data_IF_085600482423
#
_entry.id   IF_085600482423
#
_cell.length_a   1.000
_cell.length_b   1.000
_cell.length_c   1.000
_cell.angle_alpha   90.00
_cell.angle_beta   90.00
_cell.angle_gamma   90.00
#
_symmetry.space_group_name_H-M   'P 1'
#
loop_
_entity.id
_entity.type
_entity.pdbx_description
1 polymer ?
#
# COMPACT_ATOMS: atom_id res chain seq x y z
N UNK A 1 4.28 19.65 32.82
CA UNK A 1 5.19 18.14 31.40
C UNK A 1 5.55 19.60 30.76
N UNK A 2 6.87 18.62 30.50
CA UNK A 2 8.22 19.01 30.00
C UNK A 2 7.37 19.07 28.58
N UNK A 3 8.25 19.70 27.35
CA UNK A 3 7.98 19.99 25.90
C UNK A 3 7.84 18.34 25.29
N UNK A 4 8.83 17.18 25.56
CA UNK A 4 9.12 16.11 24.97
C UNK A 4 8.00 15.23 26.15
N UNK A 5 7.86 15.40 26.99
CA UNK A 5 6.26 14.47 27.47
C UNK A 5 5.26 14.86 26.84
N UNK A 6 4.60 15.83 26.68
CA UNK A 6 3.55 17.03 26.01
C UNK A 6 3.33 16.00 24.35
N UNK A 7 4.47 16.03 23.83
CA UNK A 7 5.10 15.34 22.59
C UNK A 7 4.68 13.78 22.45
N UNK A 8 5.17 12.96 23.50
CA UNK A 8 5.05 11.75 23.98
C UNK A 8 3.78 11.22 24.20
N UNK A 9 2.95 12.13 24.69
CA UNK A 9 1.73 11.79 25.23
C UNK A 9 0.78 11.74 24.44
N UNK A 10 1.11 12.91 23.20
CA UNK A 10 0.21 12.80 21.67
C UNK A 10 0.53 11.74 21.07
N UNK A 11 1.81 11.41 20.74
CA UNK A 11 2.02 9.99 19.59
C UNK A 11 0.97 9.31 20.54
N UNK A 12 1.20 8.73 21.92
CA UNK A 12 0.29 7.42 22.18
C UNK A 12 -1.01 7.54 22.05
N UNK A 13 -1.22 9.14 22.17
CA UNK A 13 -3.02 9.30 21.93
C UNK A 13 -3.34 8.82 20.75
N UNK A 14 -2.81 9.13 19.55
CA UNK A 14 -2.85 9.09 18.20
C UNK A 14 -2.75 7.44 18.03
N UNK A 15 -1.86 6.72 18.46
CA UNK A 15 -1.48 5.18 18.16
C UNK A 15 -3.07 4.35 18.84
N UNK A 16 -3.27 5.16 20.16
CA UNK A 16 -4.43 4.12 21.04
C UNK A 16 -5.76 4.69 19.93
N UNK A 17 -5.69 5.89 19.66
CA UNK A 17 -7.25 6.42 19.12
C UNK A 17 -7.03 5.92 17.64
N UNK A 18 -6.23 5.39 16.89
CA UNK A 18 -5.57 4.82 16.21
C UNK A 18 -6.01 3.25 15.32
N UNK A 19 -5.58 2.62 16.74
CA UNK A 19 -5.99 0.89 17.02
C UNK A 19 -6.31 0.23 15.81
N UNK A 20 -7.41 0.82 15.08
CA UNK A 20 -8.33 -0.23 14.52
C UNK A 20 -7.86 -0.25 13.21
N UNK A 21 -6.82 0.83 12.78
CA UNK A 21 -6.15 1.04 11.84
C UNK A 21 -4.52 -0.10 11.79
N UNK A 22 -3.92 0.24 13.34
CA UNK A 22 -2.69 -0.31 13.15
C UNK A 22 -2.89 -2.09 13.82
N UNK A 23 -3.62 -2.39 14.35
CA UNK A 23 -3.73 -3.71 14.62
C UNK A 23 -4.22 -4.76 13.60
N UNK A 24 -4.86 -4.88 12.68
CA UNK A 24 -4.98 -5.48 11.21
C UNK A 24 -3.93 -5.13 10.73
N UNK A 25 -3.34 -3.73 10.14
CA UNK A 25 -1.99 -3.69 9.54
C UNK A 25 -1.11 -4.89 10.31
N UNK A 26 -1.03 -4.82 11.69
CA UNK A 26 0.20 -5.53 12.27
C UNK A 26 0.14 -7.08 11.87
N UNK A 27 -1.70 -7.77 12.23
CA UNK A 27 -1.84 -8.85 11.59
C UNK A 27 -1.35 -9.04 10.22
N UNK A 28 -1.94 -8.61 9.47
CA UNK A 28 -1.92 -7.94 8.12
C UNK A 28 -0.09 -8.62 7.51
N UNK A 29 0.26 -7.95 8.28
CA UNK A 29 1.87 -8.07 7.94
C UNK A 29 2.86 -9.43 8.47
N UNK A 30 2.11 -9.71 9.98
CA UNK A 30 2.50 -10.84 10.65
C UNK A 30 1.65 -12.44 9.55
N UNK A 31 1.01 -12.24 9.16
CA UNK A 31 0.01 -13.64 8.09
C UNK A 31 1.01 -13.25 7.46
N UNK A 32 1.46 -12.21 6.15
CA UNK A 32 1.96 -12.04 5.42
C UNK A 32 3.33 -12.00 5.35
N UNK A 33 4.56 -12.77 5.98
CA UNK A 33 5.45 -12.35 6.60
C UNK A 33 5.64 -14.26 6.59
N UNK A 34 5.00 -14.53 7.60
CA UNK A 34 4.67 -16.21 7.75
C UNK A 34 4.30 -16.79 6.32
N UNK A 35 3.51 -16.41 5.85
CA UNK A 35 3.10 -16.95 4.36
C UNK A 35 4.25 -16.94 3.55
N UNK A 36 5.01 -15.59 3.37
CA UNK A 36 6.37 -16.11 2.51
C UNK A 36 7.24 -16.67 3.22
N UNK A 37 7.12 -17.08 3.89
CA UNK A 37 8.19 -18.11 4.78
C UNK A 37 7.82 -19.67 4.46
N UNK A 38 6.77 -19.76 3.86
CA UNK A 38 6.50 -21.01 3.45
C UNK A 38 5.85 -21.45 1.83
N UNK A 39 5.83 -19.95 1.29
CA UNK A 39 5.45 -20.16 -0.11
C UNK A 39 6.49 -19.77 -1.18
N UNK A 40 6.80 -20.17 -1.73
CA UNK A 40 7.09 -19.27 -3.34
C UNK A 40 6.75 -18.65 -4.11
N UNK A 41 7.30 -16.94 -4.11
CA UNK A 41 6.44 -15.94 -4.32
C UNK A 41 6.02 -15.98 -5.68
N UNK A 42 6.78 -16.96 -6.40
CA UNK A 42 6.52 -17.08 -8.30
C UNK A 42 5.47 -18.09 -8.77
N UNK A 43 5.35 -18.84 -7.70
CA UNK A 43 4.17 -20.15 -7.43
C UNK A 43 2.81 -19.69 -7.11
N UNK A 44 2.75 -18.66 -6.00
CA UNK A 44 1.66 -17.79 -5.44
C UNK A 44 1.01 -16.63 -6.72
N UNK A 45 1.95 -16.31 -7.41
CA UNK A 45 1.74 -15.40 -8.44
C UNK A 45 0.96 -15.69 -9.51
N UNK A 46 1.49 -16.80 -9.85
CA UNK A 46 0.96 -18.12 -10.81
C UNK A 46 -0.16 -18.44 -10.77
N UNK A 47 -0.45 -19.47 -8.73
CA UNK A 47 -1.73 -19.24 -8.56
C UNK A 47 -3.16 -18.09 -8.74
N UNK A 48 -2.73 -17.15 -8.55
CA UNK A 48 -3.37 -16.25 -8.80
C UNK A 48 -3.76 -15.88 -9.83
N UNK A 49 -2.78 -15.77 -11.00
CA UNK A 49 -3.14 -15.42 -12.30
C UNK A 49 -3.86 -16.43 -12.84
N UNK A 50 -3.80 -18.00 -13.12
CA UNK A 50 -4.51 -18.84 -13.46
C UNK A 50 -5.81 -19.03 -12.54
N UNK A 51 -6.22 -17.93 -11.70
CA UNK A 51 -7.71 -17.83 -11.20
C UNK A 51 -8.58 -15.93 -11.63
N UNK A 52 -7.72 -15.89 -12.94
CA UNK A 52 -8.07 -14.51 -13.52
C UNK A 52 -9.61 -14.56 -13.68
N UNK A 53 -10.27 -13.24 -14.18
CA UNK A 53 -11.59 -13.07 -14.46
C UNK A 53 -12.07 -11.80 -14.62
N UNK A 54 -12.79 -11.47 -16.23
CA UNK A 54 -13.50 -10.48 -16.36
C UNK A 54 -13.46 -9.29 -15.24
N UNK A 55 -14.37 -9.78 -14.34
CA UNK A 55 -14.92 -9.32 -13.69
C UNK A 55 -13.65 -8.38 -12.41
N UNK A 56 -12.93 -9.47 -12.29
CA UNK A 56 -11.60 -9.77 -11.36
C UNK A 56 -10.95 -8.57 -11.74
N UNK A 57 -10.53 -8.39 -13.44
CA UNK A 57 -9.69 -7.65 -14.05
C UNK A 57 -10.01 -5.79 -13.95
N UNK A 58 -11.20 -5.68 -14.20
CA UNK A 58 -12.17 -4.57 -13.47
C UNK A 58 -11.62 -4.38 -11.97
N UNK A 59 -11.95 -5.11 -11.17
CA UNK A 59 -12.15 -4.73 -9.98
C UNK A 59 -10.42 -4.01 -9.55
N UNK A 60 -9.92 -5.19 -9.69
CA UNK A 60 -8.54 -4.99 -9.16
C UNK A 60 -7.57 -4.43 -10.46
N UNK A 61 -7.70 -3.67 -11.10
CA UNK A 61 -7.32 -2.74 -11.87
C UNK A 61 -8.25 -1.11 -11.01
N UNK A 62 -9.30 -1.42 -10.94
CA UNK A 62 -9.62 -0.14 -10.53
C UNK A 62 -9.22 -0.10 -9.23
N UNK A 63 -8.53 -0.89 -8.01
CA UNK A 63 -8.04 -1.34 -6.34
C UNK A 63 -6.52 -0.54 -6.68
N UNK A 64 -5.80 -0.67 -7.60
CA UNK A 64 -4.50 -0.33 -8.00
C UNK A 64 -4.92 0.93 -8.12
N UNK A 65 -5.16 1.49 -8.90
CA UNK A 65 -5.74 3.35 -8.92
C UNK A 65 -5.36 3.69 -7.41
N UNK A 66 -6.06 3.63 -6.21
CA UNK A 66 -6.40 3.51 -5.17
C UNK A 66 -4.82 3.93 -4.89
N UNK A 67 -4.05 3.20 -4.84
CA UNK A 67 -2.54 3.67 -5.02
C UNK A 67 -1.46 4.33 -5.59
N UNK A 68 -2.24 4.96 -6.54
CA UNK A 68 -1.33 5.66 -7.16
C UNK A 68 -0.94 6.44 -7.16
N UNK A 69 0.09 7.07 -7.38
CA UNK A 69 0.75 8.68 -6.84
C UNK A 69 0.21 9.16 -7.63
N UNK A 70 -0.87 9.47 -8.63
CA UNK A 70 -1.22 11.09 -9.16
C UNK A 70 -2.95 10.85 -8.00
N UNK A 71 -3.41 9.73 -7.88
CA UNK A 71 -4.24 9.43 -7.34
C UNK A 71 -4.32 9.80 -5.54
N UNK A 72 -3.38 9.72 -5.20
CA UNK A 72 -2.71 10.20 -4.04
C UNK A 72 -2.45 11.41 -3.87
N UNK A 73 -2.23 11.79 -5.06
CA UNK A 73 -1.64 13.70 -4.91
C UNK A 73 -3.00 14.56 -4.99
N UNK A 74 -3.95 14.28 -5.45
CA UNK A 74 -5.36 14.94 -6.11
C UNK A 74 -5.86 14.87 -4.85
N UNK A 75 -5.80 13.39 -3.80
CA UNK A 75 -6.19 13.65 -2.40
C UNK A 75 -5.40 14.52 -1.58
N UNK A 76 -4.56 14.10 -1.67
CA UNK A 76 -3.60 15.22 -0.69
C UNK A 76 -4.05 17.17 -1.33
N UNK A 77 -4.14 17.29 -2.41
CA UNK A 77 -4.39 18.46 -2.56
C UNK A 77 -5.74 18.69 -2.59
N UNK A 78 -6.99 17.98 -2.77
CA UNK A 78 -8.23 18.47 -2.10
C UNK A 78 -8.02 18.58 -0.40
N UNK A 79 -7.42 17.51 0.36
CA UNK A 79 -7.16 18.23 1.66
C UNK A 79 -6.70 18.86 2.18
N UNK A 80 -6.10 19.66 1.59
CA UNK A 80 -5.23 21.12 1.20
C UNK A 80 -6.66 22.42 1.57
N UNK A 81 -7.63 21.95 1.14
CA UNK A 81 -8.65 22.82 1.22
C UNK A 81 -9.72 22.48 2.11
N UNK A 82 -9.20 21.61 3.07
CA UNK A 82 -10.20 20.96 4.42
C UNK A 82 -9.26 21.01 5.40
N UNK A 83 -7.95 20.73 5.61
CA UNK A 83 -6.69 21.26 6.84
C UNK A 83 -5.55 21.11 6.08
N UNK A 84 -5.65 22.48 5.84
CA UNK A 84 -3.56 22.67 4.92
C UNK A 84 -3.02 21.83 6.02
N UNK A 85 -3.35 22.22 7.22
CA UNK A 85 -1.74 21.06 8.43
C UNK A 85 -1.92 19.76 7.95
N UNK A 86 -3.02 19.01 7.70
CA UNK A 86 -3.29 17.52 7.59
C UNK A 86 -2.69 17.32 6.03
N UNK A 87 -3.05 17.67 5.13
CA UNK A 87 -2.98 18.30 3.91
C UNK A 87 -0.88 18.19 3.77
N UNK A 88 -0.36 18.98 4.40
CA UNK A 88 1.21 19.18 4.42
C UNK A 88 1.73 17.95 5.19
N UNK A 89 1.45 17.34 6.04
CA UNK A 89 1.98 16.10 7.00
C UNK A 89 1.55 14.96 6.03
N UNK A 90 0.54 14.77 5.18
CA UNK A 90 0.12 13.68 4.41
C UNK A 90 1.16 13.84 3.31
N UNK A 91 1.54 14.67 2.60
CA UNK A 91 2.53 15.05 1.98
C UNK A 91 4.38 14.99 1.98
N UNK A 92 4.41 15.49 3.01
CA UNK A 92 5.68 15.14 4.12
C UNK A 92 5.83 13.54 3.93
N UNK A 93 4.59 12.92 4.68
CA UNK A 93 4.76 11.67 4.80
C UNK A 93 5.04 10.51 3.62
N UNK A 94 4.09 11.16 2.12
CA UNK A 94 3.92 10.53 1.05
C UNK A 94 5.10 10.31 0.40
N UNK A 95 6.08 11.79 0.44
CA UNK A 95 7.71 12.18 0.44
C UNK A 95 8.40 11.20 0.98
N UNK A 96 8.25 11.32 1.96
CA UNK A 96 9.41 10.34 2.53
C UNK A 96 9.24 9.19 2.68
N UNK A 97 8.11 8.13 2.97
CA UNK A 97 7.76 7.29 2.30
C UNK A 97 8.22 6.57 1.12
N UNK A 98 7.80 7.64 -0.12
CA UNK A 98 8.41 7.45 -1.71
C UNK A 98 9.73 7.59 -1.94
N UNK A 99 10.17 8.38 -1.07
CA UNK A 99 12.15 8.31 -1.46
C UNK A 99 12.50 7.24 -0.95
N UNK A 100 12.00 6.29 0.91
CA UNK A 100 12.35 5.53 0.99
C UNK A 100 11.95 4.18 0.26
N UNK A 101 10.95 4.13 -0.16
CA UNK A 101 10.60 3.47 -1.30
C UNK A 101 11.35 2.96 -2.13
N UNK A 102 11.90 3.95 -2.77
CA UNK A 102 12.94 4.39 -4.09
C UNK A 102 14.28 3.92 -3.59
N UNK A 103 15.00 4.50 -2.53
CA UNK A 103 16.29 4.41 -2.51
C UNK A 103 16.16 2.84 -1.93
N UNK A 104 15.43 1.82 -1.28
CA UNK A 104 15.04 -0.04 -1.03
C UNK A 104 14.91 -0.39 -2.79
N UNK A 105 14.54 0.30 -3.59
CA UNK A 105 13.97 -0.21 -5.04
C UNK A 105 15.86 -0.51 -5.18
N UNK A 106 16.49 1.00 -5.40
CA UNK A 106 17.93 0.72 -5.69
C UNK A 106 18.51 -0.27 -5.27
N UNK A 107 18.08 -0.23 -3.97
CA UNK A 107 19.29 -1.01 -2.93
C UNK A 107 18.92 -2.42 -3.35
N UNK A 108 17.83 -3.29 -3.28
CA UNK A 108 17.26 -4.91 -3.45
C UNK A 108 17.56 -4.43 -4.87
N UNK A 109 16.85 -3.99 -5.89
CA UNK A 109 17.10 -4.14 -7.42
C UNK A 109 16.33 -5.86 -7.83
N UNK A 110 15.41 -5.87 -7.24
CA UNK A 110 15.03 -6.98 -7.50
C UNK A 110 14.24 -7.18 -8.41
N UNK A 111 13.75 -8.64 -9.23
CA UNK A 111 13.36 -8.51 -10.55
C UNK A 111 11.57 -8.74 -10.10
N UNK A 112 10.65 -8.43 -11.13
CA UNK A 112 9.51 -8.40 -10.72
C UNK A 112 8.61 -10.02 -11.60
N UNK A 113 7.81 -10.62 -11.10
CA UNK A 113 6.81 -11.72 -10.91
C UNK A 113 6.67 -11.86 -13.09
N UNK A 114 6.30 -10.73 -13.77
CA UNK A 114 6.49 -10.06 -15.16
C UNK A 114 7.69 -10.51 -15.82
N UNK A 115 8.58 -10.47 -14.95
CA UNK A 115 10.22 -10.65 -15.97
C UNK A 115 10.49 -12.66 -15.50
N UNK A 116 9.99 -12.49 -14.63
CA UNK A 116 11.03 -13.83 -14.00
C UNK A 116 9.94 -15.61 -14.45
N UNK A 117 8.54 -14.72 -14.78
CA UNK A 117 7.70 -15.34 -15.28
C UNK A 117 8.16 -15.03 -17.14
N UNK A 118 8.96 -14.38 -17.84
CA UNK A 118 8.40 -14.60 -18.72
C UNK A 118 8.61 -15.76 -19.88
N UNK A 119 8.02 -16.28 -20.45
CA UNK A 119 7.87 -17.39 -21.23
C UNK A 119 6.63 -18.34 -20.33
N UNK A 120 6.00 -18.03 -19.42
CA UNK A 120 5.00 -18.88 -19.41
C UNK A 120 3.57 -18.17 -19.68
N UNK A 121 2.56 -19.04 -20.14
CA UNK A 121 1.12 -18.72 -20.51
C UNK A 121 0.57 -17.35 -19.41
N UNK A 122 0.63 -16.09 -19.29
CA UNK A 122 0.27 -15.47 -18.11
C UNK A 122 -1.04 -14.31 -18.50
N UNK A 123 -1.99 -14.27 -17.98
CA UNK A 123 -2.85 -13.74 -18.07
C UNK A 123 -2.56 -12.24 -17.69
N UNK A 124 -2.20 -11.39 -18.80
CA UNK A 124 -2.09 -9.92 -18.51
C UNK A 124 -2.89 -9.01 -18.82
N UNK A 125 -3.47 -8.39 -17.79
CA UNK A 125 -4.54 -7.58 -17.84
C UNK A 125 -4.52 -6.20 -18.54
N UNK A 126 -5.37 -6.06 -19.59
CA UNK A 126 -5.11 -4.76 -20.64
C UNK A 126 -4.84 -3.82 -20.09
N UNK A 127 -3.99 -2.58 -20.66
CA UNK A 127 -4.00 -1.03 -20.01
C UNK A 127 -3.35 -1.26 -18.36
N UNK A 128 -2.66 -2.60 -18.19
CA UNK A 128 -2.26 -2.22 -17.03
C UNK A 128 -0.30 -2.19 -17.57
N UNK A 129 0.36 -1.65 -16.80
CA UNK A 129 2.01 -1.13 -17.16
C UNK A 129 2.50 -2.00 -16.33
N UNK A 130 3.15 -3.16 -16.98
CA UNK A 130 4.17 -3.93 -16.21
C UNK A 130 5.80 -3.39 -16.56
N UNK A 131 6.53 -3.36 -15.21
CA UNK A 131 7.77 -3.13 -15.19
C UNK A 131 8.46 -4.63 -15.19
N UNK A 132 9.94 -4.29 -15.33
CA UNK A 132 10.42 -5.90 -15.51
C UNK A 132 11.45 -5.46 -13.85
N UNK A 133 11.85 -4.21 -13.38
CA UNK A 133 12.90 -4.89 -12.61
C UNK A 133 12.21 -3.66 -11.32
N UNK A 134 12.85 -3.62 -10.09
CA UNK A 134 12.72 -2.90 -8.94
C UNK A 134 11.27 -2.90 -8.12
N UNK A 135 11.03 -4.37 -7.89
CA UNK A 135 9.99 -4.93 -7.59
C UNK A 135 9.92 -5.03 -5.69
N UNK A 136 10.68 -4.52 -5.35
CA UNK A 136 10.82 -4.29 -3.56
C UNK A 136 11.05 -2.83 -3.31
N UNK A 137 10.53 -2.86 -2.80
CA UNK A 137 8.98 -2.87 -2.42
C UNK A 137 7.97 -1.66 -2.93
N UNK A 138 6.97 -2.23 -2.64
CA UNK A 138 5.98 -1.80 -3.63
C UNK A 138 5.40 -0.17 -3.58
N UNK A 139 5.94 0.12 -4.22
CA UNK A 139 5.06 2.06 -4.61
C UNK A 139 3.48 2.40 -4.15
N UNK A 140 2.82 1.64 -4.32
CA UNK A 140 1.33 1.62 -4.66
C UNK A 140 0.76 1.42 -3.25
N UNK A 141 1.25 0.03 -2.87
CA UNK A 141 1.09 -0.84 -1.49
C UNK A 141 1.63 0.52 -0.51
N UNK A 142 2.66 0.93 -0.49
CA UNK A 142 3.55 1.86 0.43
C UNK A 142 2.57 3.33 0.60
N UNK A 143 2.17 4.00 -0.59
CA UNK A 143 1.95 5.73 -1.10
C UNK A 143 0.05 4.69 0.01
N UNK A 144 -0.49 3.88 -0.22
CA UNK A 144 -2.00 3.55 0.26
C UNK A 144 -1.81 3.33 1.61
N UNK A 145 -0.92 2.44 2.10
CA UNK A 145 -0.68 2.18 3.56
C UNK A 145 -0.14 3.76 4.31
N UNK A 146 0.61 4.59 3.79
CA UNK A 146 0.66 6.21 4.49
C UNK A 146 -0.27 7.27 4.21
N UNK A 147 -0.80 7.25 3.00
CA UNK A 147 -2.02 8.05 3.09
C UNK A 147 -3.30 7.57 3.79
N UNK A 148 -3.63 6.33 3.63
CA UNK A 148 -4.63 6.14 4.22
C UNK A 148 -4.15 5.49 5.85
N UNK A 149 -3.63 5.14 6.06
CA UNK A 149 -2.96 5.54 7.89
C UNK A 149 -3.47 6.65 8.48
N UNK A 150 -2.91 7.79 7.53
CA UNK A 150 -2.62 9.14 7.69
C UNK A 150 -4.30 9.36 7.98
N UNK A 151 -4.99 9.19 7.13
CA UNK A 151 -6.59 9.61 7.06
C UNK A 151 -7.49 9.05 8.15
N UNK A 152 -6.76 7.56 8.48
CA UNK A 152 -7.56 6.74 9.97
C UNK A 152 -7.00 7.45 11.05
N UNK A 153 -5.73 7.98 11.12
CA UNK A 153 -4.97 8.52 12.15
C UNK A 153 -6.20 10.15 12.77
N UNK A 154 -6.41 11.48 11.33
CA UNK A 154 -7.37 11.65 11.46
C UNK A 154 -8.97 11.41 11.67
N UNK A 155 -9.32 10.65 11.36
CA UNK A 155 -10.61 10.22 11.45
C UNK A 155 -11.74 9.80 12.82
N UNK A 156 -10.77 9.36 13.60
CA UNK A 156 -10.89 8.92 14.96
C UNK A 156 -12.15 7.87 15.48
N UNK A 157 -12.74 7.45 14.12
CA UNK A 157 -13.70 6.55 14.22
C UNK A 157 -13.74 5.54 13.29
N UNK A 158 -13.82 4.57 14.56
CA UNK A 158 -13.48 2.77 14.10
C UNK A 158 -13.49 2.47 12.96
N UNK A 159 -15.46 2.41 12.58
CA UNK A 159 -15.10 1.65 11.18
C UNK A 159 -14.81 2.60 9.89
N UNK A 160 -13.98 3.88 9.60
CA UNK A 160 -13.07 4.31 9.03
C UNK A 160 -11.75 4.15 8.93
N UNK A 161 -11.42 3.92 10.11
CA UNK A 161 -10.09 2.82 10.15
C UNK A 161 -10.21 1.83 9.49
N UNK A 162 -11.08 0.57 9.83
CA UNK A 162 -11.28 -0.24 8.85
C UNK A 162 -11.68 -0.37 7.99
N UNK A 163 -12.13 0.58 7.24
CA UNK A 163 -12.52 0.75 5.92
C UNK A 163 -10.58 0.77 5.35
N UNK A 164 -10.31 2.31 5.39
CA UNK A 164 -8.91 2.43 5.04
C UNK A 164 -7.85 1.23 5.35
N UNK A 165 -7.77 0.86 6.36
CA UNK A 165 -6.67 -0.73 6.28
C UNK A 165 -7.48 -1.77 5.09
N UNK A 166 -8.67 -1.80 4.79
CA UNK A 166 -9.27 -2.82 3.84
C UNK A 166 -8.80 -1.94 2.69
N UNK A 167 -9.05 -0.96 2.20
CA UNK A 167 -8.94 -0.42 1.03
C UNK A 167 -6.89 -0.22 0.94
N UNK A 168 -6.15 -0.17 1.89
CA UNK A 168 -4.72 -0.45 1.88
C UNK A 168 -4.27 -1.74 1.57
N UNK A 169 -5.15 -2.95 2.30
CA UNK A 169 -4.88 -3.88 1.78
C UNK A 169 -5.20 -4.43 0.45
N UNK A 170 -6.03 -4.45 -0.12
CA UNK A 170 -6.68 -4.68 -1.04
C UNK A 170 -5.62 -3.80 -2.70
N UNK A 171 -5.37 -2.35 -2.07
CA UNK A 171 -4.32 -2.24 -2.92
C UNK A 171 -3.18 -3.02 -3.19
N UNK A 172 -2.81 -3.51 -1.87
CA UNK A 172 -1.08 -4.44 -2.18
C UNK A 172 -1.97 -5.86 -2.65
N UNK A 173 -2.98 -5.98 -2.48
CA UNK A 173 -3.47 -7.93 -3.15
C UNK A 173 -3.77 -7.14 -4.17
N UNK A 174 -4.18 -6.30 -5.16
CA UNK A 174 -4.25 -5.97 -6.57
C UNK A 174 -2.74 -6.02 -7.32
N UNK A 175 -1.64 -5.53 -6.53
CA UNK A 175 -0.50 -5.32 -7.39
C UNK A 175 0.12 -7.05 -7.39
N UNK A 176 -0.30 -8.21 -6.73
CA UNK A 176 -0.02 -9.14 -6.63
C UNK A 176 -0.76 -10.11 -7.89
N UNK A 177 -2.07 -9.78 -7.85
CA UNK A 177 -3.14 -9.79 -9.11
C UNK A 177 -2.83 -9.93 -10.37
N UNK A 178 -2.29 -8.15 -10.24
CA UNK A 178 -1.66 -7.66 -11.78
C UNK A 178 -0.32 -7.78 -12.11
N UNK A 179 0.41 -9.03 -11.71
CA UNK A 179 1.84 -9.47 -11.98
C UNK A 179 2.83 -8.40 -11.36
N UNK A 180 2.24 -7.51 -10.77
CA UNK A 180 3.39 -6.08 -10.95
C UNK A 180 4.79 -6.23 -9.51
N UNK A 181 4.06 -7.20 -8.41
CA UNK A 181 4.68 -7.55 -7.34
C UNK A 181 5.01 -8.45 -6.71
#
# INVERSE_FOLDING_TARGET
>A
MGPDQQIMAQIIYLIRHSKWFWMPVLVFLLLGLCWIWQVDNTAISLWINGRHSIAGDVFWRAMTWMGDGITMSILIFLLLFIRFRTAFLAAAALLVSSLAAQWLKHFFAHDRPSLVLSGMDLHLVPGVQLYAHFSFPSGHTTAAFCIYGVLAVLSGRPVLQWLFFLIAALVGISRIYLLQH
#
